data_IF_555096635611
#
_entry.id   IF_555096635611
#
_cell.length_a   1.000
_cell.length_b   1.000
_cell.length_c   1.000
_cell.angle_alpha   90.00
_cell.angle_beta   90.00
_cell.angle_gamma   90.00
#
_symmetry.space_group_name_H-M   'P 1'
#
loop_
_entity.id
_entity.type
_entity.pdbx_description
1 polymer ?
#
# COMPACT_ATOMS: atom_id res chain seq x y z
N UNK A 1 -6.93 22.73 26.04
CA UNK A 1 -7.29 21.98 26.14
C UNK A 1 -8.76 21.65 25.87
N UNK A 2 -9.08 21.49 24.25
CA UNK A 2 -10.77 21.59 24.27
C UNK A 2 -10.65 20.21 25.10
N UNK A 3 -12.51 20.77 25.75
CA UNK A 3 -13.09 19.29 26.09
C UNK A 3 -13.43 18.86 25.13
N UNK A 4 -13.53 17.46 25.34
CA UNK A 4 -13.75 16.15 24.26
C UNK A 4 -15.12 16.12 24.29
N UNK A 5 -16.22 16.19 23.76
CA UNK A 5 -17.79 16.45 23.56
C UNK A 5 -17.94 14.87 23.88
N UNK A 6 -18.44 14.48 24.87
CA UNK A 6 -18.67 12.95 25.18
C UNK A 6 -20.65 12.81 25.17
N UNK A 7 -21.25 11.95 24.50
CA UNK A 7 -22.45 11.62 24.64
C UNK A 7 -22.73 10.84 24.83
N UNK A 8 -24.27 10.19 25.75
CA UNK A 8 -24.81 8.75 25.89
C UNK A 8 -26.12 8.90 25.07
N UNK A 9 -26.71 7.72 23.65
CA UNK A 9 -27.61 7.96 23.32
C UNK A 9 -28.68 6.96 24.03
N UNK A 10 -29.86 7.19 24.72
CA UNK A 10 -30.82 6.82 24.65
C UNK A 10 -31.99 6.43 23.80
N UNK A 11 -32.47 5.43 23.24
CA UNK A 11 -32.82 5.02 22.16
C UNK A 11 -34.43 4.31 22.59
N UNK A 12 -34.93 3.99 23.96
CA UNK A 12 -35.90 3.10 24.56
C UNK A 12 -37.01 3.39 23.95
N UNK A 13 -37.40 5.15 23.59
CA UNK A 13 -39.03 5.29 23.96
C UNK A 13 -38.99 5.88 22.13
N UNK A 14 -38.15 5.31 21.00
CA UNK A 14 -38.12 6.01 19.67
C UNK A 14 -38.65 5.41 18.87
N UNK A 15 -39.17 5.74 17.79
CA UNK A 15 -40.02 4.65 16.66
C UNK A 15 -38.66 3.95 16.22
N UNK A 16 -39.29 2.90 15.63
CA UNK A 16 -38.28 2.23 14.75
C UNK A 16 -37.17 2.54 14.09
N UNK A 17 -37.61 3.22 13.31
CA UNK A 17 -36.60 3.92 12.35
C UNK A 17 -35.43 4.65 12.94
N UNK A 18 -35.99 5.68 14.15
CA UNK A 18 -34.97 6.87 14.76
C UNK A 18 -33.82 5.92 15.55
N UNK A 19 -33.46 4.20 15.81
CA UNK A 19 -32.61 3.90 16.35
C UNK A 19 -31.42 3.64 15.20
N UNK A 20 -31.79 3.67 13.99
CA UNK A 20 -30.89 3.39 12.77
C UNK A 20 -30.22 4.81 12.46
N UNK A 21 -31.70 6.02 12.22
CA UNK A 21 -30.70 7.66 12.71
C UNK A 21 -29.71 7.74 13.25
N UNK A 22 -30.53 7.51 15.05
CA UNK A 22 -29.47 7.79 15.72
C UNK A 22 -27.88 7.34 15.82
N UNK A 23 -27.57 6.20 14.94
CA UNK A 23 -26.76 5.15 14.73
C UNK A 23 -25.63 6.02 13.48
N UNK A 24 -26.31 6.62 12.62
CA UNK A 24 -25.89 7.07 11.83
C UNK A 24 -25.22 8.60 12.20
N UNK A 25 -26.30 9.39 12.75
CA UNK A 25 -25.66 10.78 13.89
C UNK A 25 -24.41 10.22 14.32
N UNK A 26 -24.31 9.66 15.06
CA UNK A 26 -23.72 9.18 15.94
C UNK A 26 -22.16 8.73 15.17
N UNK A 27 -22.41 8.49 14.21
CA UNK A 27 -20.69 7.76 13.03
C UNK A 27 -20.53 9.44 12.48
N UNK A 28 -21.55 10.01 12.34
CA UNK A 28 -21.26 11.48 11.48
C UNK A 28 -20.61 12.39 12.66
N UNK A 29 -20.90 12.82 13.83
CA UNK A 29 -20.64 13.30 14.86
C UNK A 29 -19.54 13.25 15.18
N UNK A 30 -18.84 11.90 15.52
CA UNK A 30 -17.69 11.26 15.45
C UNK A 30 -16.53 11.39 14.27
N UNK A 31 -17.17 11.54 13.14
CA UNK A 31 -16.15 11.88 12.16
C UNK A 31 -16.09 13.39 12.01
N UNK A 32 -16.84 14.29 12.20
CA UNK A 32 -17.19 15.76 11.99
C UNK A 32 -16.74 16.36 13.23
N UNK A 33 -16.74 16.09 14.71
CA UNK A 33 -16.74 16.99 15.80
C UNK A 33 -15.96 15.82 16.47
N UNK A 34 -15.35 15.14 16.70
CA UNK A 34 -14.68 14.16 17.31
C UNK A 34 -15.29 13.89 18.89
N UNK A 35 -16.52 13.95 18.36
CA UNK A 35 -17.35 13.18 19.70
C UNK A 35 -16.97 11.86 20.20
N UNK A 36 -16.81 11.75 21.48
CA UNK A 36 -17.07 10.34 21.68
C UNK A 36 -18.54 9.72 22.09
N UNK A 37 -18.57 8.80 21.43
CA UNK A 37 -19.99 8.07 22.05
C UNK A 37 -20.00 7.06 23.27
N UNK A 38 -19.69 7.21 24.25
CA UNK A 38 -19.45 6.58 25.40
C UNK A 38 -20.81 5.38 25.45
N UNK A 39 -21.65 5.62 25.23
CA UNK A 39 -23.14 4.67 25.19
C UNK A 39 -23.92 4.73 24.19
N UNK A 40 -24.72 3.92 23.55
CA UNK A 40 -26.14 4.07 22.94
C UNK A 40 -27.05 3.01 23.79
N UNK A 41 -27.91 2.76 23.96
CA UNK A 41 -28.32 2.06 25.55
C UNK A 41 -29.88 1.79 24.73
N UNK A 42 -30.77 0.70 25.22
CA UNK A 42 -31.90 0.61 24.83
C UNK A 42 -32.58 -0.32 25.97
N UNK A 43 -33.73 0.52 26.17
CA UNK A 43 -34.49 -0.54 27.25
C UNK A 43 -35.43 -1.49 26.86
N UNK A 44 -35.46 -2.79 26.81
CA UNK A 44 -36.16 -3.28 26.08
C UNK A 44 -37.68 -3.75 26.86
N UNK A 45 -38.55 -3.00 27.02
CA UNK A 45 -39.72 -2.94 27.65
C UNK A 45 -40.38 -4.23 27.76
N UNK A 46 -40.20 -5.08 26.36
CA UNK A 46 -41.53 -5.93 25.69
C UNK A 46 -40.23 -7.58 26.01
N UNK A 47 -39.04 -7.12 26.53
CA UNK A 47 -38.50 -8.46 26.86
C UNK A 47 -38.10 -8.43 28.35
N UNK A 48 -39.26 -8.54 29.34
CA UNK A 48 -39.07 -8.63 30.58
C UNK A 48 -38.89 -10.42 31.10
N UNK A 49 -38.08 -10.59 31.98
CA UNK A 49 -38.17 -11.65 32.49
C UNK A 49 -39.50 -11.75 33.74
N UNK A 50 -39.63 -13.15 34.28
CA UNK A 50 -40.77 -13.53 35.38
C UNK A 50 -40.63 -12.44 36.52
N UNK A 51 -39.87 -11.82 36.78
CA UNK A 51 -39.30 -10.69 37.76
C UNK A 51 -40.45 -9.56 37.10
N UNK A 52 -41.13 -9.50 35.99
CA UNK A 52 -41.24 -8.11 35.73
C UNK A 52 -40.51 -6.62 35.67
N UNK A 53 -38.52 -7.33 35.13
CA UNK A 53 -37.42 -6.41 35.18
C UNK A 53 -37.38 -6.27 33.35
N UNK A 54 -37.48 -5.24 33.31
CA UNK A 54 -36.82 -4.67 31.37
C UNK A 54 -35.79 -4.85 31.28
N UNK A 55 -34.87 -5.78 30.70
CA UNK A 55 -33.14 -5.34 30.24
C UNK A 55 -33.08 -4.21 29.78
N UNK A 56 -31.67 -3.89 30.13
CA UNK A 56 -31.36 -2.42 29.30
C UNK A 56 -29.73 -3.38 28.41
N UNK A 57 -30.29 -3.18 27.05
CA UNK A 57 -28.98 -3.86 26.06
C UNK A 57 -28.21 -2.30 25.55
N UNK A 58 -27.15 -2.56 25.96
CA UNK A 58 -25.85 -2.03 25.22
C UNK A 58 -25.44 -2.30 23.95
N UNK A 59 -25.86 -0.92 23.05
CA UNK A 59 -25.89 -1.28 21.84
C UNK A 59 -24.04 -0.70 21.34
N UNK A 60 -23.53 -0.10 22.00
CA UNK A 60 -22.35 0.65 21.89
C UNK A 60 -21.50 -0.44 20.80
N UNK A 61 -21.83 -1.78 21.01
CA UNK A 61 -20.89 -2.29 19.88
C UNK A 61 -21.26 -2.09 18.67
N UNK A 62 -22.28 -1.66 17.95
CA UNK A 62 -22.65 -1.24 16.90
C UNK A 62 -21.81 -0.42 16.00
N UNK A 63 -21.16 0.71 17.19
CA UNK A 63 -21.04 1.59 16.56
C UNK A 63 -19.21 1.43 16.26
N UNK A 64 -18.93 0.34 17.01
CA UNK A 64 -17.86 -0.37 16.49
C UNK A 64 -17.35 -1.06 15.06
N UNK A 65 -18.90 -1.13 14.96
CA UNK A 65 -18.63 -1.78 13.85
C UNK A 65 -18.67 -1.05 12.14
N UNK A 66 -18.94 0.41 12.93
CA UNK A 66 -18.40 1.50 11.36
C UNK A 66 -17.51 1.80 11.69
N UNK A 67 -16.73 1.90 12.55
CA UNK A 67 -15.44 1.99 12.66
C UNK A 67 -14.71 0.37 12.11
N UNK A 68 -14.70 -0.47 11.85
CA UNK A 68 -14.11 -1.51 11.13
C UNK A 68 -14.31 -1.21 9.55
N UNK A 69 -15.89 -0.89 9.51
CA UNK A 69 -15.96 -0.70 8.02
C UNK A 69 -15.44 0.33 7.11
N UNK A 70 -14.95 1.57 7.85
CA UNK A 70 -14.40 2.73 7.62
C UNK A 70 -13.09 2.23 7.35
N UNK A 71 -12.38 1.90 8.44
CA UNK A 71 -10.90 1.11 8.23
C UNK A 71 -10.89 -0.11 7.25
N UNK A 72 -11.55 -0.65 6.77
CA UNK A 72 -11.80 -1.84 5.71
C UNK A 72 -11.90 -0.85 4.33
N UNK A 73 -12.75 0.14 4.14
CA UNK A 73 -13.03 0.75 3.27
C UNK A 73 -11.58 1.91 3.15
N UNK A 74 -11.21 2.26 3.69
CA UNK A 74 -9.50 2.71 3.73
C UNK A 74 -8.86 1.95 3.31
N UNK A 75 -8.60 0.68 3.43
CA UNK A 75 -7.68 -0.27 2.66
C UNK A 75 -7.86 -1.01 1.51
N UNK A 76 -9.27 -0.70 1.10
CA UNK A 76 -9.68 -1.64 -0.16
C UNK A 76 -9.22 -0.34 -1.37
N UNK A 77 -9.65 0.43 -0.84
CA UNK A 77 -9.57 1.83 -1.59
C UNK A 77 -8.35 2.61 -1.79
N UNK A 78 -7.21 2.52 -0.79
CA UNK A 78 -6.13 2.88 -0.66
C UNK A 78 -4.56 2.08 -0.52
N UNK A 79 -4.81 0.98 0.25
CA UNK A 79 -4.15 -0.12 0.42
C UNK A 79 -3.70 0.04 1.71
N UNK A 80 -4.17 1.36 1.98
CA UNK A 80 -3.58 2.22 3.31
C UNK A 80 -4.14 1.48 4.89
N UNK A 81 -3.47 0.08 5.96
CA UNK A 81 -4.21 -0.69 6.56
C UNK A 81 -3.86 0.10 8.00
N UNK A 82 -3.30 1.04 8.36
CA UNK A 82 -2.99 1.38 9.22
C UNK A 82 -4.23 1.78 10.35
N UNK A 83 -5.31 1.90 10.02
CA UNK A 83 -6.26 2.08 11.01
C UNK A 83 -6.95 0.96 11.13
N UNK A 84 -6.71 0.17 9.98
CA UNK A 84 -7.13 -1.54 10.72
C UNK A 84 -6.17 -1.79 11.83
N UNK A 85 -4.98 -1.71 11.68
CA UNK A 85 -4.00 -2.52 12.62
C UNK A 85 -4.23 -1.65 13.84
N UNK A 86 -4.65 -0.35 13.74
CA UNK A 86 -5.25 0.55 15.21
C UNK A 86 -6.13 0.04 15.51
N UNK A 87 -7.05 -0.29 15.39
CA UNK A 87 -8.14 -1.23 15.52
C UNK A 87 -8.04 -2.84 16.47
N UNK A 88 -7.36 -3.50 15.70
CA UNK A 88 -6.72 -4.35 16.29
C UNK A 88 -5.91 -4.28 17.48
N UNK A 89 -5.24 -3.35 17.67
CA UNK A 89 -4.22 -3.20 18.21
C UNK A 89 -4.77 -2.39 19.77
N UNK A 90 -6.04 -2.24 19.25
CA UNK A 90 -7.14 -1.32 20.75
C UNK A 90 -7.72 -2.74 21.01
N UNK A 91 -8.44 -3.45 20.47
CA UNK A 91 -9.11 -5.05 21.17
C UNK A 91 -7.89 -5.71 21.42
N UNK A 92 -6.95 -5.76 21.07
CA UNK A 92 -5.93 -6.34 21.62
C UNK A 92 -5.78 -5.64 23.05
N UNK A 93 -5.69 -4.39 23.50
CA UNK A 93 -5.35 -4.42 24.45
C UNK A 93 -6.32 -4.17 25.65
N UNK A 94 -7.57 -3.81 25.16
CA UNK A 94 -8.86 -4.44 25.61
C UNK A 94 -9.50 -5.93 26.55
N UNK A 95 -9.01 -6.97 24.68
CA UNK A 95 -9.03 -8.11 25.76
C UNK A 95 -7.38 -8.75 26.26
N UNK A 96 -6.49 -7.86 26.80
CA UNK A 96 -5.33 -8.32 27.29
C UNK A 96 -4.63 -9.54 26.27
N UNK A 97 -5.32 -9.31 24.49
CA UNK A 97 -4.55 -10.38 23.56
C UNK A 97 -3.08 -9.79 23.14
N UNK A 98 -2.01 -10.59 23.28
CA UNK A 98 -1.12 -10.09 22.84
C UNK A 98 -1.05 -10.89 21.34
N UNK A 99 -1.65 -11.76 21.14
CA UNK A 99 -1.79 -12.21 19.51
C UNK A 99 -2.51 -10.87 18.67
N UNK A 100 -3.64 -10.43 19.16
CA UNK A 100 -4.01 -9.26 18.41
C UNK A 100 -2.97 -8.05 18.42
N UNK A 101 -2.29 -7.38 19.37
CA UNK A 101 -1.37 -6.73 19.50
C UNK A 101 -0.46 -6.58 18.85
N UNK A 102 0.27 -7.89 18.45
CA UNK A 102 1.58 -8.55 17.54
C UNK A 102 1.13 -7.92 16.01
N UNK A 103 -0.29 -8.68 15.88
CA UNK A 103 -1.06 -8.84 14.70
C UNK A 103 -0.97 -7.31 13.94
N UNK A 104 -1.64 -6.46 15.17
CA UNK A 104 -1.81 -5.14 14.91
C UNK A 104 -0.62 -4.21 14.53
N UNK A 105 0.40 -4.43 14.77
CA UNK A 105 1.51 -4.08 15.18
C UNK A 105 2.41 -4.46 13.69
N UNK A 106 2.26 -5.83 13.31
CA UNK A 106 3.30 -6.53 11.79
C UNK A 106 1.98 -5.71 11.15
N UNK A 107 0.69 -5.38 10.83
CA UNK A 107 0.11 -5.13 9.97
C UNK A 107 0.11 -3.38 9.79
N UNK A 108 0.37 -2.72 11.12
CA UNK A 108 1.14 -1.15 10.75
C UNK A 108 2.43 -0.94 10.51
N UNK A 109 3.36 -1.78 10.48
CA UNK A 109 4.95 -1.86 9.90
C UNK A 109 5.16 -1.87 8.36
N UNK A 110 4.26 -3.07 8.20
CA UNK A 110 4.33 -3.09 6.62
C UNK A 110 3.27 -1.96 5.78
N UNK A 111 2.15 -1.50 6.29
CA UNK A 111 1.43 -0.45 5.47
C UNK A 111 2.24 0.60 6.13
N UNK A 112 3.13 0.87 6.44
CA UNK A 112 3.89 2.18 6.72
C UNK A 112 4.73 2.32 5.48
N UNK A 113 5.96 0.97 5.48
CA UNK A 113 6.76 0.48 4.91
C UNK A 113 6.50 0.80 2.74
N UNK A 114 4.99 0.24 2.79
CA UNK A 114 4.13 0.45 1.74
C UNK A 114 4.26 1.84 1.40
N UNK A 115 3.48 2.60 2.13
CA UNK A 115 3.47 3.95 1.80
C UNK A 115 4.82 5.10 1.46
N UNK A 116 6.04 4.14 2.58
CA UNK A 116 7.12 5.12 2.18
C UNK A 116 7.76 4.59 1.00
N UNK A 117 7.49 3.48 0.65
CA UNK A 117 8.12 3.03 -0.91
C UNK A 117 9.35 2.56 -0.71
N UNK A 118 9.38 1.27 0.36
CA UNK A 118 10.82 0.90 1.05
C UNK A 118 10.68 -0.71 0.24
N UNK A 119 10.51 -1.07 -0.21
CA UNK A 119 10.50 -2.27 -1.55
C UNK A 119 11.23 -3.37 -0.63
N UNK A 120 12.18 -3.57 0.16
CA UNK A 120 12.86 -4.24 0.74
C UNK A 120 12.12 -4.30 2.10
N UNK A 121 12.08 -3.37 2.74
CA UNK A 121 11.36 -3.76 3.99
C UNK A 121 10.14 -4.05 3.64
N UNK A 122 9.05 -3.77 2.48
CA UNK A 122 8.14 -4.49 2.54
C UNK A 122 7.92 -6.28 2.34
N UNK A 123 8.97 -6.92 1.55
CA UNK A 123 9.34 -7.84 1.66
C UNK A 123 9.82 -8.41 2.45
N UNK A 124 10.55 -7.86 3.97
CA UNK A 124 10.63 -9.00 4.80
C UNK A 124 10.00 -8.97 5.75
N UNK A 125 8.96 -7.72 5.70
CA UNK A 125 7.66 -7.51 6.50
C UNK A 125 6.59 -8.16 6.32
N UNK A 126 6.28 -8.51 5.21
CA UNK A 126 5.09 -9.05 4.68
C UNK A 126 5.42 -10.12 4.85
N UNK A 127 6.37 -11.75 5.33
CA UNK A 127 6.24 -12.69 5.74
C UNK A 127 6.23 -12.36 7.79
N UNK A 128 6.65 -11.85 8.08
CA UNK A 128 5.98 -11.64 9.53
C UNK A 128 4.65 -11.16 10.12
N UNK A 129 3.88 -10.54 8.57
CA UNK A 129 2.64 -10.49 9.19
C UNK A 129 1.49 -11.40 8.75
N UNK A 130 1.96 -12.43 7.83
CA UNK A 130 1.07 -13.50 7.54
C UNK A 130 1.71 -15.01 8.94
N UNK A 131 2.60 -14.70 9.66
CA UNK A 131 2.89 -15.81 11.12
C UNK A 131 1.93 -14.70 12.09
N UNK A 132 2.24 -13.57 12.31
CA UNK A 132 1.41 -13.03 12.85
C UNK A 132 -0.16 -13.41 13.08
N UNK A 133 -0.93 -13.23 12.07
CA UNK A 133 -2.11 -13.50 11.51
C UNK A 133 -2.43 -14.66 11.89
N UNK A 134 -1.89 -15.63 11.62
CA UNK A 134 -1.60 -17.03 11.53
C UNK A 134 -2.10 -17.23 13.45
N UNK A 135 -1.02 -16.76 13.99
CA UNK A 135 -0.88 -17.10 15.49
C UNK A 135 -1.83 -16.14 15.79
N UNK A 136 -2.66 -15.07 15.62
CA UNK A 136 -3.91 -14.44 16.32
C UNK A 136 -5.26 -15.06 15.74
N UNK A 137 -5.38 -16.26 14.72
CA UNK A 137 -6.63 -16.78 14.37
C UNK A 137 -7.59 -16.96 15.47
N UNK A 138 -7.29 -17.27 16.61
CA UNK A 138 -8.45 -17.94 17.43
C UNK A 138 -9.35 -16.18 18.05
N UNK A 139 -8.21 -15.61 18.25
CA UNK A 139 -8.53 -14.48 18.91
C UNK A 139 -9.34 -13.76 17.77
N UNK A 140 -8.94 -13.33 16.68
CA UNK A 140 -9.56 -12.98 15.39
C UNK A 140 -11.09 -13.30 15.51
N UNK A 141 -11.29 -14.34 14.99
CA UNK A 141 -12.56 -14.79 15.24
C UNK A 141 -13.49 -14.78 16.69
N UNK A 142 -13.19 -14.80 17.68
CA UNK A 142 -13.42 -14.43 18.74
C UNK A 142 -13.89 -12.86 19.04
N UNK A 143 -12.59 -11.90 19.20
CA UNK A 143 -13.74 -10.85 19.25
C UNK A 143 -12.99 -9.61 18.13
N UNK A 144 -13.00 -9.90 16.79
CA UNK A 144 -12.91 -8.95 15.99
C UNK A 144 -13.22 -9.99 14.47
N UNK A 145 -14.20 -10.33 14.71
CA UNK A 145 -14.63 -10.75 13.78
C UNK A 145 -15.19 -10.43 12.70
N UNK A 146 -15.17 -8.76 12.64
CA UNK A 146 -15.48 -7.84 11.05
C UNK A 146 -13.87 -8.07 10.44
N UNK A 147 -12.75 -8.23 11.28
CA UNK A 147 -11.48 -8.58 10.65
C UNK A 147 -11.20 -9.52 9.90
N UNK A 148 -11.52 -10.74 11.06
CA UNK A 148 -11.53 -11.91 10.25
C UNK A 148 -11.89 -12.56 8.73
N UNK A 149 -13.07 -12.00 8.51
CA UNK A 149 -13.73 -11.51 7.19
C UNK A 149 -12.71 -11.13 6.03
N UNK A 150 -11.94 -10.43 6.30
CA UNK A 150 -10.52 -9.34 5.59
C UNK A 150 -9.40 -10.35 5.56
N UNK A 151 -9.14 -10.92 6.47
CA UNK A 151 -7.63 -11.98 6.81
C UNK A 151 -7.19 -12.62 5.50
N UNK A 152 -8.13 -13.48 4.70
CA UNK A 152 -7.61 -14.34 3.55
C UNK A 152 -7.32 -13.27 2.15
N UNK A 153 -8.10 -11.79 2.26
CA UNK A 153 -8.00 -10.54 1.34
C UNK A 153 -6.81 -10.01 1.28
N UNK A 154 -6.19 -9.29 3.29
CA UNK A 154 -4.77 -9.19 3.61
C UNK A 154 -3.72 -9.94 3.30
N UNK A 155 -3.99 -11.43 3.27
CA UNK A 155 -2.87 -12.73 3.21
C UNK A 155 -2.48 -12.65 1.45
N UNK A 156 -3.81 -12.60 0.95
CA UNK A 156 -3.89 -12.34 -0.90
C UNK A 156 -2.98 -11.16 -1.41
N UNK A 157 -3.42 -9.81 -0.37
CA UNK A 157 -2.74 -8.41 -1.37
C UNK A 157 -1.23 -8.28 -0.24
N UNK A 158 -0.43 -9.42 0.50
CA UNK A 158 0.13 -8.82 0.97
C UNK A 158 1.58 -9.94 1.10
N UNK A 159 0.73 -11.27 1.15
CA UNK A 159 1.76 -12.71 1.24
C UNK A 159 2.90 -12.98 -0.14
N UNK A 160 2.11 -12.24 -0.90
CA UNK A 160 2.91 -12.82 -2.21
C UNK A 160 4.18 -11.90 -1.97
N UNK A 161 4.18 -10.42 -1.00
CA UNK A 161 5.15 -10.01 -1.49
C UNK A 161 6.55 -10.24 -0.73
N UNK A 162 6.13 -11.22 0.03
CA UNK A 162 7.46 -11.90 1.09
C UNK A 162 8.14 -12.18 0.48
N UNK A 163 10.08 -12.27 0.86
CA UNK A 163 10.85 -12.63 0.66
C UNK A 163 12.25 -12.39 1.39
N UNK A 164 12.37 -13.50 2.13
CA UNK A 164 13.42 -13.59 3.00
C UNK A 164 14.98 -12.45 2.61
N UNK A 165 15.54 -13.00 1.83
CA UNK A 165 16.61 -12.48 1.91
C UNK A 165 16.81 -11.73 0.19
N UNK A 166 16.25 -10.31 0.53
CA UNK A 166 15.49 -10.03 -1.26
C UNK A 166 17.06 -9.21 -1.67
N UNK A 167 18.08 -9.17 -1.17
CA UNK A 167 18.98 -8.74 -1.56
C UNK A 167 20.02 -9.56 -2.43
N UNK A 168 20.06 -10.98 -1.83
CA UNK A 168 20.58 -12.22 -2.45
C UNK A 168 19.82 -12.92 -3.42
N UNK A 169 18.50 -13.00 -3.50
CA UNK A 169 17.60 -13.22 -4.53
C UNK A 169 16.99 -11.83 -5.39
N UNK A 170 18.06 -11.65 -6.05
CA UNK A 170 18.19 -10.48 -6.83
C UNK A 170 16.73 -10.41 -7.95
N UNK A 171 16.91 -11.49 -8.86
CA UNK A 171 15.67 -11.75 -10.15
C UNK A 171 14.42 -12.01 -9.20
N UNK A 172 14.38 -12.84 -7.79
CA UNK A 172 12.47 -12.45 -7.20
C UNK A 172 12.92 -11.27 -6.69
N UNK A 173 13.29 -10.99 -6.06
CA UNK A 173 13.34 -8.95 -5.95
C UNK A 173 12.48 -8.20 -6.90
N UNK A 174 13.33 -8.60 -8.41
CA UNK A 174 13.12 -7.37 -9.29
C UNK A 174 11.85 -7.77 -9.77
N UNK A 175 11.26 -9.46 -9.59
CA UNK A 175 9.63 -9.46 -9.53
C UNK A 175 8.79 -8.97 -8.88
N UNK A 176 9.11 -8.78 -7.84
CA UNK A 176 8.20 -8.56 -6.19
C UNK A 176 8.23 -6.50 -6.74
N UNK A 177 9.18 -5.98 -6.93
CA UNK A 177 9.60 -4.75 -7.25
C UNK A 177 8.22 -4.34 -8.19
N UNK A 178 8.63 -5.29 -9.14
CA UNK A 178 7.79 -4.62 -10.44
C UNK A 178 6.27 -4.95 -10.15
N UNK A 179 5.74 -6.33 -9.46
CA UNK A 179 4.70 -6.46 -8.91
C UNK A 179 3.79 -5.45 -8.22
N UNK A 180 4.70 -4.64 -6.94
CA UNK A 180 4.42 -3.78 -5.98
C UNK A 180 4.42 -2.47 -6.79
N UNK A 181 5.27 -2.07 -8.01
CA UNK A 181 5.03 -1.11 -9.70
C UNK A 181 3.65 -0.89 -9.56
N UNK A 182 2.79 -2.35 -9.87
CA UNK A 182 1.98 -2.18 -10.23
C UNK A 182 0.35 -1.95 -10.04
N UNK A 183 1.20 -2.69 -8.25
CA UNK A 183 -0.12 -2.04 -7.10
C UNK A 183 -0.18 -0.88 -6.73
N UNK A 184 1.03 -0.16 -6.91
CA UNK A 184 0.52 1.25 -6.61
C UNK A 184 0.20 1.98 -7.78
N UNK A 185 0.35 1.37 -9.20
CA UNK A 185 -0.16 1.87 -10.05
C UNK A 185 -1.90 1.76 -10.05
N UNK A 186 -2.22 0.48 -9.92
CA UNK A 186 -3.42 0.19 -9.51
C UNK A 186 -4.43 0.56 -8.36
N UNK A 187 -3.51 0.95 -7.27
CA UNK A 187 -3.92 2.07 -6.05
C UNK A 187 -4.61 3.67 -6.20
N UNK A 188 -3.63 4.20 -7.23
CA UNK A 188 -3.42 5.85 -7.47
C UNK A 188 -2.36 7.00 -6.73
N UNK A 189 -1.58 4.93 -6.28
CA UNK A 189 -0.47 5.60 -5.88
C UNK A 189 0.38 6.08 -7.17
N UNK A 190 0.53 6.87 -7.50
CA UNK A 190 1.78 7.64 -8.61
C UNK A 190 3.25 7.56 -8.59
N UNK A 191 3.18 8.73 -7.51
CA UNK A 191 4.39 9.00 -7.23
C UNK A 191 5.00 7.90 -6.26
N UNK A 192 4.75 6.91 -5.66
CA UNK A 192 5.16 6.15 -4.97
C UNK A 192 5.89 4.60 -6.08
N UNK A 193 4.52 4.65 -7.07
CA UNK A 193 5.03 3.92 -8.34
C UNK A 193 6.34 4.34 -9.41
N UNK A 194 6.27 5.48 -9.66
CA UNK A 194 7.13 6.51 -10.38
C UNK A 194 8.41 6.54 -9.41
N UNK A 195 8.92 6.35 -8.32
CA UNK A 195 9.71 6.32 -7.38
C UNK A 195 10.60 5.08 -7.49
N UNK A 196 9.83 4.30 -7.16
CA UNK A 196 10.21 2.99 -7.31
C UNK A 196 10.35 2.17 -8.83
N UNK A 197 9.73 2.86 -9.72
CA UNK A 197 9.63 2.23 -11.12
C UNK A 197 11.45 3.21 -11.89
N UNK A 198 11.52 4.27 -11.43
CA UNK A 198 13.06 4.89 -11.22
C UNK A 198 14.29 3.86 -10.99
N UNK A 199 13.70 3.78 -9.26
CA UNK A 199 15.25 2.75 -8.37
C UNK A 199 15.28 1.49 -9.50
N UNK A 200 14.20 0.65 -9.94
CA UNK A 200 13.90 -0.58 -10.40
C UNK A 200 14.37 -0.56 -11.83
N UNK A 201 14.56 0.36 -12.99
CA UNK A 201 15.56 0.27 -13.72
C UNK A 201 16.89 0.06 -13.29
N UNK A 202 17.38 1.09 -12.86
CA UNK A 202 18.76 0.99 -11.94
C UNK A 202 18.88 0.06 -11.71
N UNK A 203 18.20 -0.98 -10.84
CA UNK A 203 18.79 -1.93 -10.18
C UNK A 203 18.59 -3.38 -11.10
N UNK A 204 17.65 -3.38 -11.78
CA UNK A 204 17.46 -4.14 -13.09
C UNK A 204 18.86 -3.99 -14.27
N UNK A 205 19.22 -2.75 -14.72
CA UNK A 205 20.25 -2.52 -15.51
C UNK A 205 21.56 -3.47 -14.53
N UNK A 206 21.57 -3.13 -13.23
CA UNK A 206 23.00 -3.77 -12.55
C UNK A 206 22.87 -5.47 -12.41
N UNK A 207 21.50 -5.83 -12.38
CA UNK A 207 21.42 -7.33 -12.91
C UNK A 207 21.57 -7.80 -14.10
N UNK A 208 20.86 -7.09 -14.89
CA UNK A 208 21.11 -7.88 -16.53
C UNK A 208 22.72 -7.54 -17.36
N UNK A 209 23.55 -6.56 -16.30
CA UNK A 209 24.97 -6.42 -16.90
C UNK A 209 26.18 -7.46 -15.94
N UNK A 210 25.07 -8.97 -15.40
CA UNK A 210 25.94 -8.98 -14.16
C UNK A 210 26.59 -9.05 -13.03
N UNK A 211 26.04 -7.56 -12.08
CA UNK A 211 26.73 -6.99 -11.27
C UNK A 211 25.89 -7.38 -9.84
N UNK A 212 25.03 -8.05 -10.25
CA UNK A 212 23.51 -7.81 -9.17
C UNK A 212 22.83 -7.46 -8.34
N UNK A 213 22.57 -6.66 -7.20
CA UNK A 213 21.83 -5.92 -6.43
C UNK A 213 22.67 -4.73 -5.73
N UNK A 214 23.24 -3.98 -6.59
CA UNK A 214 24.18 -2.94 -6.68
C UNK A 214 23.45 -1.91 -5.85
N UNK A 215 24.43 -2.09 -4.57
CA UNK A 215 24.00 -0.92 -3.56
C UNK A 215 24.56 0.66 -2.98
N UNK A 216 26.45 -0.16 -3.41
CA UNK A 216 27.34 1.27 -3.53
C UNK A 216 27.28 2.31 -4.50
N UNK A 217 26.92 3.14 -3.64
CA UNK A 217 26.63 4.73 -4.54
C UNK A 217 27.28 4.99 -5.76
N UNK A 218 28.75 4.56 -6.06
CA UNK A 218 29.31 5.10 -6.69
C UNK A 218 29.41 3.97 -7.87
N UNK A 219 28.74 2.64 -8.03
CA UNK A 219 28.44 1.72 -8.88
C UNK A 219 26.59 1.90 -9.53
N UNK A 220 25.89 2.35 -8.52
CA UNK A 220 25.16 3.20 -8.76
C UNK A 220 25.12 4.32 -9.96
N UNK A 221 25.86 5.55 -9.46
CA UNK A 221 25.99 6.45 -10.22
C UNK A 221 26.49 6.02 -11.84
N UNK A 222 27.00 5.24 -12.09
CA UNK A 222 27.87 4.82 -13.08
C UNK A 222 26.68 4.37 -13.45
N UNK A 223 25.80 3.66 -13.13
CA UNK A 223 24.23 2.55 -14.29
C UNK A 223 23.54 3.95 -14.70
N UNK A 224 23.37 4.97 -13.28
CA UNK A 224 22.29 5.61 -13.63
C UNK A 224 23.09 6.38 -14.90
N UNK A 225 24.12 7.51 -15.25
CA UNK A 225 24.85 8.25 -16.13
C UNK A 225 24.82 7.34 -17.27
N UNK A 226 25.25 5.80 -17.40
CA UNK A 226 24.80 5.20 -18.26
C UNK A 226 23.30 5.38 -19.13
N UNK A 227 22.34 5.24 -18.43
CA UNK A 227 21.04 5.47 -18.85
C UNK A 227 20.78 6.82 -19.40
N UNK A 228 21.30 7.75 -18.30
CA UNK A 228 21.21 8.89 -19.07
C UNK A 228 22.10 9.85 -20.29
N UNK A 229 22.90 8.85 -20.51
CA UNK A 229 23.12 9.16 -21.57
C UNK A 229 22.62 8.67 -22.48
N UNK A 230 22.24 7.03 -22.96
CA UNK A 230 21.04 6.37 -23.56
C UNK A 230 19.85 7.01 -23.72
N UNK A 231 19.21 7.91 -22.67
CA UNK A 231 18.22 9.04 -23.01
C UNK A 231 18.50 10.07 -23.79
N UNK A 232 20.09 10.69 -23.81
CA UNK A 232 19.92 11.88 -24.47
C UNK A 232 21.11 11.52 -26.18
N UNK A 233 21.21 10.02 -26.17
CA UNK A 233 21.63 9.72 -27.42
C UNK A 233 21.04 10.35 -28.54
N UNK A 234 21.60 11.15 -29.71
CA UNK A 234 20.96 11.60 -31.44
C UNK A 234 20.11 13.09 -30.48
N UNK A 235 20.64 13.72 -29.23
CA UNK A 235 19.75 15.02 -28.74
C UNK A 235 21.43 16.08 -28.73
N UNK A 236 21.19 17.14 -28.90
CA UNK A 236 22.40 18.20 -28.70
C UNK A 236 23.89 17.38 -29.02
N UNK A 237 23.93 16.52 -29.98
CA UNK A 237 25.55 16.28 -30.81
C UNK A 237 26.12 14.88 -30.06
N UNK A 238 25.14 14.55 -29.07
CA UNK A 238 25.53 13.58 -28.63
C UNK A 238 25.51 12.35 -28.70
N UNK A 239 26.96 11.73 -29.08
CA UNK A 239 27.69 10.47 -29.91
C UNK A 239 27.63 9.31 -28.69
N UNK A 240 28.02 7.97 -29.32
CA UNK A 240 28.04 7.15 -28.62
C UNK A 240 29.82 6.85 -27.90
N UNK A 241 30.30 7.86 -28.65
CA UNK A 241 31.71 7.86 -27.81
C UNK A 241 31.78 8.91 -26.36
N UNK A 242 30.50 9.73 -26.26
CA UNK A 242 30.32 10.36 -24.87
C UNK A 242 29.52 9.44 -24.02
N UNK A 243 29.39 8.42 -24.23
CA UNK A 243 29.20 7.32 -23.05
C UNK A 243 29.84 6.44 -22.24
N UNK A 244 29.08 6.74 -21.21
CA UNK A 244 30.25 5.38 -20.27
C UNK A 244 30.43 4.02 -20.80
N UNK A 245 30.83 2.93 -19.94
CA UNK A 245 30.96 1.87 -19.97
C UNK A 245 30.08 1.12 -20.25
N UNK A 246 28.44 1.41 -18.77
CA UNK A 246 27.15 1.19 -19.16
C UNK A 246 26.34 1.40 -19.76
N UNK A 247 26.48 2.43 -20.12
CA UNK A 247 25.55 2.96 -21.89
C UNK A 247 26.16 2.21 -23.06
N UNK A 248 27.36 1.88 -23.17
CA UNK A 248 28.17 1.72 -24.66
C UNK A 248 27.87 0.24 -24.30
N UNK A 249 27.76 -0.78 -23.11
CA UNK A 249 26.90 -2.16 -23.01
C UNK A 249 25.56 -2.15 -24.03
N UNK A 250 24.60 -1.43 -22.97
CA UNK A 250 23.42 -1.11 -23.21
C UNK A 250 22.79 -0.52 -24.64
N UNK A 251 24.24 0.16 -25.49
CA UNK A 251 23.39 0.85 -26.76
C UNK A 251 23.68 -0.63 -27.78
N UNK A 252 24.76 -1.43 -27.53
CA UNK A 252 24.80 -2.27 -28.08
C UNK A 252 23.50 -3.52 -28.22
N UNK A 253 22.67 -3.67 -27.16
CA UNK A 253 21.86 -4.31 -27.83
C UNK A 253 20.62 -3.52 -28.38
N UNK A 254 20.57 -3.54 -29.54
CA UNK A 254 19.46 -1.99 -30.51
C UNK A 254 18.31 -2.43 -30.22
N UNK A 255 17.79 -3.96 -30.13
CA UNK A 255 16.43 -3.87 -29.89
C UNK A 255 16.44 -3.41 -28.24
N UNK A 256 16.81 -3.49 -27.41
CA UNK A 256 16.51 -2.95 -25.76
C UNK A 256 16.78 -1.66 -25.71
N UNK A 257 17.70 -1.35 -26.73
CA UNK A 257 18.47 0.10 -26.37
C UNK A 257 17.43 1.34 -26.66
N UNK A 258 16.32 1.23 -27.64
CA UNK A 258 15.44 2.13 -28.20
C UNK A 258 14.18 2.09 -27.04
N UNK A 259 14.02 0.84 -26.45
CA UNK A 259 12.97 0.90 -25.65
C UNK A 259 13.73 1.57 -23.91
N UNK A 260 14.48 1.52 -23.88
CA UNK A 260 15.17 1.52 -22.51
C UNK A 260 15.34 3.44 -22.34
N UNK A 261 15.53 3.98 -23.74
CA UNK A 261 15.94 5.18 -23.98
C UNK A 261 14.63 6.02 -23.77
N UNK A 262 13.22 5.70 -24.61
CA UNK A 262 12.10 5.97 -23.88
C UNK A 262 11.69 5.70 -22.86
N UNK A 263 12.02 4.29 -22.36
CA UNK A 263 11.42 4.17 -20.83
C UNK A 263 11.87 5.50 -20.03
N UNK A 264 13.37 5.47 -20.04
CA UNK A 264 13.89 6.24 -18.85
C UNK A 264 13.76 7.80 -19.15
N UNK A 265 13.81 7.87 -20.36
CA UNK A 265 13.11 9.60 -20.62
C UNK A 265 11.16 10.00 -19.92
N UNK A 266 10.72 8.57 -20.34
CA UNK A 266 9.26 8.74 -19.35
C UNK A 266 9.18 8.70 -18.37
N UNK A 267 10.30 8.28 -17.40
CA UNK A 267 10.12 8.12 -15.76
C UNK A 267 10.51 9.31 -15.70
N UNK A 268 11.35 9.60 -16.07
CA UNK A 268 12.62 11.11 -15.14
C UNK A 268 11.55 12.32 -15.74
N UNK A 269 10.61 12.29 -16.89
CA UNK A 269 9.91 13.14 -17.15
C UNK A 269 9.01 13.57 -16.32
N UNK A 270 8.19 12.13 -15.88
CA UNK A 270 7.14 12.00 -14.90
C UNK A 270 7.20 12.01 -13.42
N UNK A 271 8.11 11.78 -13.30
CA UNK A 271 9.05 11.46 -11.78
C UNK A 271 9.02 12.62 -11.64
N UNK A 272 9.74 13.91 -12.25
CA UNK A 272 10.52 14.95 -11.97
C UNK A 272 8.85 15.97 -12.16
N UNK A 273 8.45 16.38 -12.82
CA UNK A 273 6.79 16.80 -12.75
C UNK A 273 6.00 16.16 -11.05
N UNK A 274 5.83 15.23 -10.99
CA UNK A 274 5.48 14.89 -9.51
C UNK A 274 6.68 15.45 -8.13
N UNK A 275 7.53 14.86 -8.59
CA UNK A 275 8.56 15.98 -7.22
C UNK A 275 8.86 17.09 -7.15
N UNK A 276 8.57 17.77 -8.03
CA UNK A 276 8.52 19.45 -8.33
C UNK A 276 7.37 19.61 -8.51
N UNK A 277 6.23 19.34 -7.93
CA UNK A 277 5.00 19.66 -7.56
C UNK A 277 3.88 20.46 -8.61
N UNK A 278 4.92 20.13 -9.93
CA UNK A 278 4.40 20.89 -11.05
C UNK A 278 4.70 22.49 -11.27
N UNK A 279 5.70 22.89 -10.22
CA UNK A 279 6.33 24.14 -9.82
C UNK A 279 7.20 24.56 -11.28
N UNK A 280 6.54 24.36 -12.56
CA UNK A 280 7.82 24.87 -13.78
C UNK A 280 6.64 25.85 -14.72
N UNK A 281 7.26 26.05 -16.10
CA UNK A 281 6.44 26.67 -16.89
C UNK A 281 5.51 26.33 -17.98
N UNK A 282 5.57 25.12 -17.65
CA UNK A 282 4.45 23.98 -18.85
C UNK A 282 3.73 22.97 -17.69
N UNK A 283 3.72 23.15 -16.55
CA UNK A 283 3.40 21.47 -16.08
C UNK A 283 2.35 20.57 -16.76
N UNK A 284 2.60 19.46 -16.46
CA UNK A 284 1.69 18.37 -17.02
C UNK A 284 0.56 18.41 -16.25
N UNK A 285 -1.07 18.69 -16.87
CA UNK A 285 -1.94 18.38 -15.87
C UNK A 285 -2.02 16.70 -15.51
N UNK A 286 -2.96 16.56 -13.98
CA UNK A 286 -2.88 15.44 -13.35
C UNK A 286 -3.32 13.98 -14.03
N UNK A 287 -4.16 14.18 -15.01
CA UNK A 287 -4.72 13.20 -15.67
C UNK A 287 -3.75 12.56 -16.65
N UNK A 288 -3.10 13.62 -17.23
CA UNK A 288 -1.74 13.37 -18.38
C UNK A 288 -0.71 12.24 -17.40
N UNK A 289 -0.55 12.79 -16.24
CA UNK A 289 0.57 11.94 -15.34
C UNK A 289 0.30 10.60 -15.48
N UNK A 290 -1.11 10.62 -14.38
CA UNK A 290 -2.08 9.37 -14.23
C UNK A 290 -1.35 8.35 -15.16
N UNK A 291 -2.16 8.79 -16.81
CA UNK A 291 -2.54 8.62 -17.80
C UNK A 291 -0.55 7.55 -18.20
N UNK A 292 0.49 8.94 -18.61
CA UNK A 292 1.83 7.91 -18.60
C UNK A 292 1.88 7.02 -17.84
N UNK A 293 2.18 7.05 -16.64
CA UNK A 293 2.56 6.24 -15.66
C UNK A 293 1.64 4.49 -15.86
N UNK A 294 0.28 5.01 -16.00
CA UNK A 294 -0.40 3.54 -16.33
C UNK A 294 -0.27 2.91 -17.81
N UNK A 295 -0.24 4.03 -18.73
CA UNK A 295 -0.65 3.35 -20.34
C UNK A 295 0.62 3.40 -21.19
N UNK A 296 1.39 3.80 -20.21
CA UNK A 296 3.41 3.98 -20.98
C UNK A 296 4.24 3.35 -20.33
N UNK A 297 4.53 3.96 -19.11
CA UNK A 297 4.99 3.45 -18.43
C UNK A 297 5.25 1.66 -18.00
N UNK A 298 4.07 1.59 -17.11
CA UNK A 298 3.72 0.36 -16.83
C UNK A 298 3.89 -0.70 -17.62
N UNK A 299 3.51 -0.67 -18.91
CA UNK A 299 3.57 -1.53 -19.80
C UNK A 299 5.18 -1.73 -20.54
N UNK A 300 5.65 -0.89 -20.74
CA UNK A 300 7.00 -0.91 -20.90
C UNK A 300 8.08 -1.57 -20.16
N UNK A 301 7.56 -1.33 -18.92
CA UNK A 301 8.55 -1.47 -17.86
C UNK A 301 8.42 -3.79 -17.93
N UNK A 302 7.38 -3.82 -17.93
CA UNK A 302 7.00 -5.42 -18.19
C UNK A 302 7.67 -5.98 -19.52
N UNK A 303 7.89 -4.80 -21.11
CA UNK A 303 8.09 -5.56 -22.42
C UNK A 303 9.72 -5.52 -21.54
N UNK A 304 10.46 -4.74 -21.23
CA UNK A 304 11.83 -4.51 -20.46
C UNK A 304 12.51 -5.91 -19.65
N UNK A 305 11.49 -6.07 -18.54
CA UNK A 305 11.63 -7.17 -18.04
C UNK A 305 11.22 -8.47 -18.59
N UNK A 306 10.57 -8.51 -19.75
CA UNK A 306 10.39 -9.68 -20.91
C UNK A 306 11.69 -9.99 -21.64
N UNK A 307 12.14 -9.03 -22.05
CA UNK A 307 13.40 -8.75 -22.92
C UNK A 307 14.64 -9.23 -22.14
N UNK A 308 14.63 -8.69 -20.83
CA UNK A 308 16.04 -9.38 -19.96
C UNK A 308 15.70 -10.53 -19.34
N UNK A 309 14.46 -11.21 -19.64
CA UNK A 309 14.80 -12.88 -19.32
C UNK A 309 14.10 -12.74 -17.53
N UNK A 310 13.28 -11.43 -16.95
CA UNK A 310 12.67 -11.51 -15.98
C UNK A 310 10.99 -12.46 -15.13
N UNK A 311 11.01 -13.32 -16.49
CA UNK A 311 9.53 -14.14 -16.73
C UNK A 311 9.86 -14.56 -15.79
N UNK A 312 8.47 -14.80 -15.26
CA UNK A 312 7.72 -16.35 -14.39
C UNK A 312 8.69 -17.42 -14.69
N UNK A 313 9.40 -18.33 -13.61
CA UNK A 313 9.09 -20.37 -13.97
C UNK A 313 8.08 -20.65 -13.56
N UNK A 314 6.39 -20.34 -14.24
CA UNK A 314 5.40 -20.72 -14.06
C UNK A 314 4.36 -19.96 -13.59
N UNK A 315 3.41 -20.18 -13.90
CA UNK A 315 2.25 -19.56 -13.47
C UNK A 315 1.64 -18.34 -14.65
N UNK A 316 0.27 -19.43 -15.20
CA UNK A 316 -1.06 -18.68 -16.22
C UNK A 316 -1.44 -16.87 -15.83
N UNK A 317 -1.73 -16.23 -16.86
CA UNK A 317 -2.60 -15.27 -16.36
C UNK A 317 -3.83 -16.13 -15.82
#
# INVERSE_FOLDING_TARGET
MALQDSVIFDITNSFRSIPLLVFLAAAYLRATRDVTVCRVIYGAFEARDEANRSPVFDLTPFISLLNWLTATNQFIYTGDARYLAHLLTQEGKARNSSSLRTAGAKLDELSLAMMLCRPIEVMQKAGGLNRALAYAQNDLAQYTRPFALLVDRIEREYADRALSEPVQNVEENLRKQLALIHWYLGNNQVIQAMTLAREWVVTLTGWHLGQGFVLSRGDRETIEHGLGGIARMKRDGFTADDLNQVGRALWQEAETAAMLQKLWNDIIRVRNELNHAGMNPGPMKANKLVRKAREQIGPTLDKLARAWGLTRSGGNL
#
